data_IF_899395570550
#
_entry.id   IF_899395570550
#
_cell.length_a   1.000
_cell.length_b   1.000
_cell.length_c   1.000
_cell.angle_alpha   90.00
_cell.angle_beta   90.00
_cell.angle_gamma   90.00
#
_symmetry.space_group_name_H-M   'P 1'
#
loop_
_entity.id
_entity.type
_entity.pdbx_description
1 polymer ?
#
# COMPACT_ATOMS: atom_id res chain seq x y z
N UNK A 1 14.08 7.44 -3.09
CA UNK A 1 12.65 8.15 -3.03
C UNK A 1 12.39 8.80 -2.24
N UNK A 2 11.37 9.78 -2.13
CA UNK A 2 10.96 10.49 -1.19
C UNK A 2 9.25 9.91 -1.15
N UNK A 3 8.19 9.69 0.09
CA UNK A 3 7.01 9.44 -0.05
C UNK A 3 6.76 10.34 1.09
N UNK A 4 5.35 11.22 1.01
CA UNK A 4 4.70 12.15 1.68
C UNK A 4 3.84 10.96 2.23
N UNK A 5 3.50 11.36 3.62
CA UNK A 5 2.33 10.37 4.51
C UNK A 5 1.42 11.65 4.68
N UNK A 6 -0.14 11.60 4.31
CA UNK A 6 -1.38 12.53 4.46
C UNK A 6 -1.97 11.59 5.96
N UNK A 7 -2.50 12.64 6.89
CA UNK A 7 -3.54 11.87 7.94
C UNK A 7 -4.57 11.97 7.21
N UNK A 8 -5.77 10.52 7.65
CA UNK A 8 -6.77 11.00 7.56
C UNK A 8 -7.50 10.74 8.77
N UNK A 9 -8.93 11.13 8.43
CA UNK A 9 -9.76 11.49 9.60
C UNK A 9 -10.25 10.11 9.92
N UNK A 10 -9.43 9.12 9.42
CA UNK A 10 -9.22 7.35 10.69
C UNK A 10 -7.90 7.61 10.77
N UNK A 11 -7.76 7.51 12.31
CA UNK A 11 -6.41 7.39 12.99
C UNK A 11 -6.08 6.50 12.80
N UNK A 12 -6.12 5.20 12.38
CA UNK A 12 -5.95 3.67 11.83
C UNK A 12 -5.34 3.66 11.17
N UNK A 13 -5.94 4.70 9.40
CA UNK A 13 -5.68 4.58 8.18
C UNK A 13 -4.58 5.85 7.63
N UNK A 14 -3.55 5.93 7.51
CA UNK A 14 -2.63 6.44 6.67
C UNK A 14 -2.14 6.62 5.24
N UNK A 15 -2.07 7.92 4.84
CA UNK A 15 -1.71 7.69 3.43
C UNK A 15 -0.33 8.13 2.96
N UNK A 16 -0.05 7.02 1.78
CA UNK A 16 1.50 7.36 1.69
C UNK A 16 1.47 7.65 -0.04
N UNK A 17 2.05 8.70 0.02
CA UNK A 17 1.81 9.26 -1.55
C UNK A 17 2.96 9.34 -2.08
N UNK A 18 4.09 8.79 -2.91
CA UNK A 18 5.07 8.30 -3.42
C UNK A 18 5.45 9.17 -4.72
N UNK A 19 4.61 10.32 -4.62
CA UNK A 19 4.64 11.16 -5.85
C UNK A 19 4.47 10.40 -7.37
N UNK A 20 4.10 9.41 -7.78
CA UNK A 20 3.86 9.00 -8.77
C UNK A 20 2.75 8.23 -8.84
N UNK A 21 2.00 7.76 -9.85
CA UNK A 21 1.07 6.92 -10.24
C UNK A 21 1.23 5.37 -9.81
N UNK A 22 0.41 4.82 -8.85
CA UNK A 22 0.44 3.44 -8.94
C UNK A 22 -0.63 2.87 -9.12
N UNK A 23 -1.60 3.60 -9.65
CA UNK A 23 -2.88 2.78 -10.33
C UNK A 23 -3.30 3.33 -11.55
N UNK A 24 -3.61 3.06 -12.57
CA UNK A 24 -4.26 3.58 -14.07
C UNK A 24 -5.35 4.56 -13.61
N UNK A 25 -5.62 5.66 -14.27
CA UNK A 25 -6.68 6.88 -14.09
C UNK A 25 -8.06 5.71 -13.75
N UNK A 26 -8.91 6.00 -12.96
CA UNK A 26 -9.89 5.72 -11.86
C UNK A 26 -9.95 4.36 -11.53
N UNK A 27 -8.87 3.37 -11.86
CA UNK A 27 -8.84 2.22 -11.35
C UNK A 27 -8.23 2.36 -10.11
N UNK A 28 -8.38 1.42 -9.12
CA UNK A 28 -8.45 0.96 -7.53
C UNK A 28 -8.66 -0.05 -7.19
N UNK A 29 -7.75 -0.96 -5.97
CA UNK A 29 -6.77 -2.14 -5.92
C UNK A 29 -7.57 -1.71 -4.34
N UNK A 30 -8.33 -2.81 -3.62
CA UNK A 30 -8.87 -2.79 -2.27
C UNK A 30 -8.74 -4.03 -1.93
N UNK A 31 -7.67 -3.98 -0.60
CA UNK A 31 -6.87 -5.46 0.16
C UNK A 31 -7.74 -5.38 1.40
N UNK A 32 -8.86 -6.18 1.99
CA UNK A 32 -9.36 -6.13 3.22
C UNK A 32 -8.58 -7.29 4.37
N UNK A 33 -7.71 -8.16 3.25
CA UNK A 33 -6.94 -9.27 4.46
C UNK A 33 -6.30 -9.78 3.13
N UNK A 34 -4.81 -10.52 3.88
CA UNK A 34 -3.68 -11.14 3.57
C UNK A 34 -4.36 -12.50 2.30
N UNK A 35 -5.37 -12.79 2.43
CA UNK A 35 -5.40 -14.09 1.19
C UNK A 35 -6.31 -13.03 0.25
N UNK A 36 -6.79 -11.73 -0.09
CA UNK A 36 -6.91 -11.28 -0.90
C UNK A 36 -6.18 -10.33 -1.66
N UNK A 37 -5.31 -10.76 -1.40
CA UNK A 37 -3.81 -10.12 -2.29
C UNK A 37 -2.95 -11.01 -2.98
N UNK A 38 -2.82 -12.47 -3.21
CA UNK A 38 -2.49 -13.49 -3.39
C UNK A 38 -2.70 -13.65 -5.61
N UNK A 39 -1.49 -13.35 -6.21
CA UNK A 39 -1.45 -13.11 -7.28
C UNK A 39 -2.27 -11.30 -7.60
N UNK A 40 -2.95 -11.07 -7.16
CA UNK A 40 -3.14 -9.35 -7.60
C UNK A 40 -2.21 -8.45 -7.38
N UNK A 41 -1.08 -8.57 -6.20
CA UNK A 41 -0.12 -7.78 -5.91
C UNK A 41 1.08 -7.86 -5.50
N UNK A 42 2.09 -8.00 -6.14
CA UNK A 42 3.00 -8.06 -5.19
C UNK A 42 3.58 -6.98 -4.19
N UNK A 43 3.20 -6.22 -4.15
CA UNK A 43 3.66 -4.87 -3.58
C UNK A 43 2.60 -5.04 -1.92
N UNK A 44 0.95 -5.46 -2.36
CA UNK A 44 0.29 -5.26 -1.59
C UNK A 44 0.66 -6.73 -0.53
N UNK A 45 1.30 -8.01 -1.06
CA UNK A 45 1.77 -8.85 -0.51
C UNK A 45 2.79 -8.42 0.62
N UNK A 46 3.93 -8.07 0.44
CA UNK A 46 4.77 -7.45 1.27
C UNK A 46 4.06 -6.43 2.00
N UNK A 47 3.14 -5.79 1.77
CA UNK A 47 2.75 -4.59 2.84
C UNK A 47 1.89 -5.53 4.17
N UNK A 48 1.32 -6.60 3.47
CA UNK A 48 0.56 -7.80 4.52
C UNK A 48 1.59 -8.62 5.59
N UNK A 49 2.58 -8.24 5.06
CA UNK A 49 3.76 -9.68 5.93
C UNK A 49 4.39 -8.31 6.70
N UNK A 50 3.78 -7.45 7.06
CA UNK A 50 4.11 -6.67 8.06
C UNK A 50 3.37 -7.01 9.28
N UNK A 51 3.54 -6.69 10.26
CA UNK A 51 2.78 -7.05 11.47
C UNK A 51 2.02 -6.05 11.57
N UNK A 52 1.20 -6.03 12.06
CA UNK A 52 0.19 -5.19 12.12
C UNK A 52 -0.66 -4.17 11.16
N UNK A 53 -0.74 -4.82 9.90
CA UNK A 53 -1.41 -4.36 8.66
C UNK A 53 -2.08 -4.86 9.02
N UNK A 54 -3.26 -4.20 8.74
CA UNK A 54 -5.14 -4.61 8.91
C UNK A 54 -5.88 -4.35 7.19
N UNK A 55 -5.22 -3.70 6.91
CA UNK A 55 -5.73 -3.26 5.20
C UNK A 55 -5.61 -2.46 4.27
N UNK A 56 -5.00 -2.89 2.74
CA UNK A 56 -4.05 -1.79 1.88
C UNK A 56 -5.48 -1.44 0.66
N UNK A 57 -5.01 -0.34 0.40
CA UNK A 57 -6.10 0.46 -0.33
C UNK A 57 -4.81 0.78 -1.57
N UNK A 58 -5.34 0.65 -2.34
CA UNK A 58 -4.66 1.34 -3.54
C UNK A 58 -5.19 2.30 -4.39
N UNK A 59 -4.76 3.81 -4.44
CA UNK A 59 -5.51 4.99 -5.59
C UNK A 59 -4.97 5.25 -5.85
N UNK A 60 -5.24 6.12 -7.35
CA UNK A 60 -4.31 6.37 -8.74
C UNK A 60 -3.01 6.94 -8.53
N UNK A 61 -2.51 8.10 -6.70
CA UNK A 61 -1.17 8.21 -7.12
C UNK A 61 -1.05 7.87 -5.19
N UNK A 62 -1.85 7.36 -4.27
CA UNK A 62 -1.68 7.16 -3.48
C UNK A 62 -1.85 5.80 -2.97
N UNK A 63 -0.84 5.47 -2.12
CA UNK A 63 -1.26 3.96 -1.02
C UNK A 63 -1.79 3.99 0.34
N UNK A 64 -3.12 3.45 0.76
CA UNK A 64 -3.37 3.94 1.90
C UNK A 64 -3.68 2.62 2.94
N UNK A 65 -2.96 2.63 3.81
CA UNK A 65 -2.64 1.21 4.74
C UNK A 65 -3.53 1.81 6.03
N UNK A 66 -3.57 0.60 6.50
CA UNK A 66 -5.36 0.75 7.67
C UNK A 66 -3.96 -0.19 8.93
N UNK A 67 -3.73 -0.04 9.55
CA UNK A 67 -3.19 -0.63 11.03
C UNK A 67 -4.13 -1.51 12.04
N UNK A 68 -3.97 -2.15 12.09
CA UNK A 68 -4.31 -3.11 13.54
C UNK A 68 -4.48 -2.11 14.62
N UNK A 69 -5.31 -2.74 15.81
CA UNK A 69 -4.89 -1.46 16.85
C UNK A 69 -3.53 -2.27 18.06
N UNK A 70 -2.81 -3.35 17.11
CA UNK A 70 -1.97 -4.15 18.10
C UNK A 70 -0.66 -3.29 18.05
N UNK A 71 -0.38 -2.56 16.53
CA UNK A 71 0.99 -1.70 16.54
C UNK A 71 0.52 -0.27 16.48
N UNK A 72 1.14 0.66 16.69
CA UNK A 72 1.32 2.01 16.87
C UNK A 72 1.78 2.38 14.79
N UNK A 73 1.65 3.43 14.64
CA UNK A 73 1.91 4.30 13.56
C UNK A 73 3.40 4.38 13.49
N UNK A 74 4.14 4.77 14.58
CA UNK A 74 5.41 5.05 15.21
C UNK A 74 6.47 3.87 14.71
N UNK A 75 6.29 2.61 14.85
CA UNK A 75 6.54 1.43 14.63
C UNK A 75 6.58 0.93 13.19
N UNK A 76 5.08 1.06 12.37
CA UNK A 76 4.94 0.48 11.45
C UNK A 76 4.91 1.82 9.90
N UNK A 77 4.89 2.66 10.20
CA UNK A 77 5.31 3.85 9.29
C UNK A 77 6.55 3.79 8.78
N UNK A 78 7.80 3.75 9.49
CA UNK A 78 9.12 3.23 8.50
C UNK A 78 9.27 2.22 8.24
N UNK A 79 8.62 0.98 8.37
CA UNK A 79 8.55 -0.41 7.93
C UNK A 79 7.81 -0.46 6.09
N UNK A 80 6.49 0.56 6.35
CA UNK A 80 5.78 0.35 5.10
C UNK A 80 6.57 1.50 4.49
N UNK A 81 7.36 2.60 4.70
CA UNK A 81 7.84 3.44 3.89
C UNK A 81 9.23 2.79 2.92
N UNK A 82 9.64 1.75 4.38
CA UNK A 82 11.16 0.66 3.24
C UNK A 82 10.37 0.04 2.48
N UNK A 83 9.16 -0.60 2.12
CA UNK A 83 8.75 -2.08 1.84
C UNK A 83 8.26 -1.06 0.53
N UNK A 84 7.75 0.10 0.34
CA UNK A 84 7.21 1.07 -0.80
C UNK A 84 8.47 1.71 -1.59
N UNK A 85 9.02 2.35 -0.75
CA UNK A 85 10.41 2.93 -1.61
C UNK A 85 11.13 1.63 -2.30
N UNK A 86 11.99 0.48 -1.58
CA UNK A 86 12.13 -0.72 -2.16
C UNK A 86 11.80 -1.28 -3.20
N UNK A 87 10.43 -1.22 -3.28
CA UNK A 87 9.62 -2.29 -4.33
C UNK A 87 9.50 -0.84 -5.62
N UNK A 88 9.05 0.10 -5.38
CA UNK A 88 8.61 1.06 -6.27
C UNK A 88 10.38 1.50 -6.99
N UNK A 89 11.63 1.61 -5.99
CA UNK A 89 12.82 1.70 -6.97
C UNK A 89 12.93 0.32 -7.92
N UNK A 90 11.95 -0.64 -7.77
CA UNK A 90 12.32 -1.74 -8.82
C UNK A 90 11.68 -1.10 -10.28
N UNK A 91 10.31 -0.24 -10.40
CA UNK A 91 9.73 0.09 -11.41
C UNK A 91 9.00 -1.11 -11.84
N UNK A 92 8.58 -2.48 -11.21
CA UNK A 92 7.59 -3.35 -11.24
C UNK A 92 6.38 -2.85 -11.19
N UNK A 93 5.39 -3.60 -11.69
CA UNK A 93 3.93 -3.41 -11.71
C UNK A 93 3.14 -3.39 -10.46
N UNK A 94 2.69 -2.32 -9.99
CA UNK A 94 1.89 -2.12 -8.33
C UNK A 94 1.00 -3.30 -8.43
N UNK A 95 0.15 -3.62 -9.51
CA UNK A 95 -0.97 -4.39 -8.81
C UNK A 95 -0.47 -5.23 -10.59
N UNK A 96 -0.94 -6.95 -10.87
CA UNK A 96 -0.75 -7.63 -11.86
C UNK A 96 -2.04 -7.07 -12.47
N UNK A 97 -2.03 -6.46 -13.52
CA UNK A 97 -3.27 -6.51 -14.39
C UNK A 97 -2.91 -7.44 -15.53
N UNK A 98 -4.14 -8.23 -14.94
CA UNK A 98 -4.66 -9.13 -15.75
C UNK A 98 -5.36 -8.53 -16.70
N UNK A 99 -4.09 -8.21 -18.04
CA UNK A 99 -4.85 -7.81 -19.30
C UNK A 99 -5.80 -7.95 -19.83
N UNK A 100 -6.99 -7.63 -19.62
CA UNK A 100 -8.13 -7.99 -20.23
C UNK A 100 -8.10 -7.01 -21.33
N UNK A 101 -7.79 -7.81 -22.64
CA UNK A 101 -7.67 -7.28 -24.24
C UNK A 101 -8.73 -6.97 -24.52
#
# INVERSE_FOLDING_TARGET
>A
MFIETEDTPNPATLKFLPGREIMADGATADFINPDSVAGRSRLAELLFDLEGVARVFFGNDFVAVTRSDATGWDELRPQVLSVLADYLATGQAVVETDAQV
#
